data_IF_390987881093
#
_entry.id   IF_390987881093
#
_cell.length_a   1.000
_cell.length_b   1.000
_cell.length_c   1.000
_cell.angle_alpha   90.00
_cell.angle_beta   90.00
_cell.angle_gamma   90.00
#
_symmetry.space_group_name_H-M   'P 1'
#
loop_
_entity.id
_entity.type
_entity.pdbx_description
1 polymer ?
#
# COMPACT_ATOMS: atom_id res chain seq x y z
N UNK A 1 -17.07 34.25 35.19
CA UNK A 1 -17.12 33.53 33.85
C UNK A 1 -15.41 33.88 33.03
N UNK A 2 -15.07 32.55 32.79
CA UNK A 2 -13.69 32.99 32.01
C UNK A 2 -13.41 31.73 30.93
N UNK A 3 -12.92 32.01 29.79
CA UNK A 3 -13.09 31.90 28.63
C UNK A 3 -11.61 31.00 28.50
N UNK A 4 -11.46 29.63 27.79
CA UNK A 4 -10.51 28.61 28.06
C UNK A 4 -9.22 28.56 27.70
N UNK A 5 -8.26 28.13 27.82
CA UNK A 5 -6.93 27.64 27.87
C UNK A 5 -7.06 26.75 26.36
N UNK A 6 -6.42 27.42 25.26
CA UNK A 6 -5.93 26.67 23.98
C UNK A 6 -4.14 26.02 24.65
N UNK A 7 -4.12 25.12 25.11
CA UNK A 7 -2.91 23.79 25.36
C UNK A 7 -3.18 23.31 24.24
N UNK A 8 -2.12 23.73 23.22
CA UNK A 8 -1.09 22.80 22.50
C UNK A 8 -0.28 21.82 22.51
N UNK A 9 0.65 21.61 23.31
CA UNK A 9 2.20 21.33 22.86
C UNK A 9 2.20 19.80 23.24
N UNK A 10 2.47 19.09 22.03
CA UNK A 10 3.88 18.25 21.06
C UNK A 10 4.99 18.43 20.90
N UNK A 11 6.23 18.25 20.89
CA UNK A 11 6.79 17.22 21.32
C UNK A 11 7.70 16.67 21.05
N UNK A 12 9.10 16.05 22.26
CA UNK A 12 10.45 15.69 22.43
C UNK A 12 11.41 14.90 21.53
N UNK A 13 11.53 15.68 20.61
CA UNK A 13 12.36 14.62 19.38
C UNK A 13 13.84 14.32 19.83
N UNK A 14 14.94 13.14 19.80
CA UNK A 14 15.72 13.98 18.67
C UNK A 14 16.32 12.55 17.44
N UNK A 15 15.89 12.00 16.17
CA UNK A 15 16.74 11.70 15.46
C UNK A 15 17.47 13.01 14.85
N UNK A 16 18.90 12.96 14.55
CA UNK A 16 19.92 13.71 14.03
C UNK A 16 19.16 14.35 13.14
N UNK A 17 19.49 15.55 13.09
CA UNK A 17 18.31 16.95 11.88
C UNK A 17 18.95 16.44 10.79
N UNK A 18 20.06 15.66 10.32
CA UNK A 18 20.36 15.46 9.05
C UNK A 18 20.99 14.05 8.47
N UNK A 19 20.90 13.48 7.64
CA UNK A 19 21.76 12.27 7.35
C UNK A 19 22.05 12.43 5.96
N UNK A 20 23.03 12.23 4.96
CA UNK A 20 23.58 12.49 4.03
C UNK A 20 23.34 11.06 3.33
N UNK A 21 21.99 11.20 2.37
CA UNK A 21 21.51 10.20 1.62
C UNK A 21 22.40 8.84 0.82
N UNK A 22 23.47 10.56 -0.34
CA UNK A 22 24.43 10.19 -1.30
C UNK A 22 25.33 10.65 -1.06
N UNK A 23 26.37 10.70 -0.71
CA UNK A 23 27.39 11.37 -0.27
C UNK A 23 28.16 11.78 -1.14
N UNK A 24 28.40 11.17 -3.00
CA UNK A 24 29.04 11.53 -3.88
C UNK A 24 28.01 10.64 -5.24
N UNK A 25 28.37 11.46 -6.33
CA UNK A 25 27.72 10.86 -7.86
C UNK A 25 29.05 9.90 -8.38
N UNK A 26 28.61 8.80 -9.34
CA UNK A 26 29.45 8.32 -9.94
C UNK A 26 29.85 8.99 -11.12
N UNK A 27 31.28 9.07 -11.02
CA UNK A 27 32.34 9.90 -12.22
C UNK A 27 31.83 11.35 -13.12
N UNK A 28 32.72 12.12 -12.47
CA UNK A 28 33.03 13.69 -13.04
C UNK A 28 33.36 13.61 -14.56
N UNK A 29 33.17 14.85 -15.00
CA UNK A 29 33.70 15.49 -15.74
C UNK A 29 33.40 17.22 -15.24
N UNK A 30 34.42 17.50 -14.76
CA UNK A 30 34.73 18.68 -13.19
C UNK A 30 33.62 20.05 -13.48
N UNK A 31 32.72 20.06 -12.58
CA UNK A 31 33.18 21.40 -12.28
C UNK A 31 31.77 21.82 -11.49
N UNK A 32 30.85 21.33 -11.00
CA UNK A 32 29.81 21.72 -10.32
C UNK A 32 29.07 19.93 -9.37
N UNK A 33 29.65 20.64 -7.88
CA UNK A 33 29.73 20.01 -7.32
C UNK A 33 28.01 20.48 -6.14
N UNK A 34 26.71 20.00 -5.59
CA UNK A 34 25.74 19.64 -5.73
C UNK A 34 25.27 18.99 -4.63
N UNK A 35 25.13 19.27 -3.45
CA UNK A 35 24.47 18.69 -1.98
C UNK A 35 22.77 18.63 -2.30
N UNK A 36 22.18 16.76 -2.67
CA UNK A 36 21.39 17.06 -2.59
C UNK A 36 20.73 16.32 -1.05
N UNK A 37 19.91 17.26 -0.22
CA UNK A 37 19.44 16.71 1.30
C UNK A 37 18.13 16.97 1.35
N UNK A 38 17.54 15.48 1.18
CA UNK A 38 16.10 14.98 1.26
C UNK A 38 15.41 14.65 3.00
N UNK A 39 14.84 15.53 3.43
CA UNK A 39 14.24 14.59 4.40
C UNK A 39 13.02 14.18 3.62
N UNK A 40 12.24 13.48 4.62
CA UNK A 40 10.40 12.79 3.73
C UNK A 40 10.19 13.63 2.87
N UNK A 41 10.49 13.22 1.92
CA UNK A 41 9.89 14.39 0.62
C UNK A 41 8.20 14.28 0.14
N UNK A 42 7.53 15.26 0.91
CA UNK A 42 6.52 15.41 1.01
C UNK A 42 5.59 14.06 1.40
N UNK A 43 4.45 14.77 1.33
CA UNK A 43 3.19 13.40 1.86
C UNK A 43 2.92 12.79 0.33
N UNK A 44 4.16 12.37 -0.33
CA UNK A 44 3.97 11.59 -1.74
C UNK A 44 2.88 10.30 -1.25
N UNK A 45 1.67 10.52 -2.38
CA UNK A 45 1.03 9.12 -2.07
C UNK A 45 1.20 8.83 -3.38
N UNK A 46 1.98 7.84 -4.09
CA UNK A 46 2.41 7.29 -4.88
C UNK A 46 1.13 6.83 -6.12
N UNK A 47 0.01 6.34 -5.35
CA UNK A 47 -0.85 5.62 -6.01
C UNK A 47 -1.85 6.52 -6.20
N UNK A 48 -2.00 7.95 -5.74
CA UNK A 48 -3.09 8.66 -5.74
C UNK A 48 -2.29 9.96 -6.77
N UNK A 49 -1.21 10.75 -6.52
CA UNK A 49 -0.79 11.70 -7.23
C UNK A 49 -0.63 11.59 -8.42
N UNK A 50 -1.02 12.35 -9.24
CA UNK A 50 -0.94 12.46 -10.65
C UNK A 50 -0.10 12.22 -11.22
N UNK A 51 1.28 12.48 -11.18
CA UNK A 51 2.51 12.64 -11.21
C UNK A 51 3.19 10.57 -11.20
N UNK A 52 2.73 10.45 -10.63
CA UNK A 52 3.04 8.97 -10.13
C UNK A 52 2.13 7.88 -11.41
N UNK A 53 1.98 6.99 -10.18
CA UNK A 53 1.37 5.60 -10.77
C UNK A 53 0.13 6.10 -11.92
N UNK A 54 -0.95 7.20 -11.55
CA UNK A 54 -1.73 7.59 -12.16
C UNK A 54 -1.22 8.25 -14.00
N UNK A 55 0.00 8.73 -13.76
CA UNK A 55 0.76 8.91 -15.03
C UNK A 55 1.27 7.61 -15.97
N UNK A 56 1.49 6.62 -15.00
CA UNK A 56 2.13 5.29 -16.04
C UNK A 56 1.19 4.90 -16.64
N UNK A 57 0.71 4.50 -15.21
CA UNK A 57 -1.19 3.77 -16.06
C UNK A 57 -2.57 4.45 -16.07
N UNK A 58 -2.24 5.10 -17.15
CA UNK A 58 -3.58 6.34 -17.06
C UNK A 58 -4.82 5.87 -17.72
N UNK A 59 -5.13 4.49 -17.86
CA UNK A 59 -6.29 3.68 -18.02
C UNK A 59 -6.97 2.69 -17.34
N UNK A 60 -5.87 2.41 -15.89
CA UNK A 60 -6.13 1.89 -15.00
C UNK A 60 -7.21 2.47 -13.67
N UNK A 61 -7.60 1.70 -13.10
CA UNK A 61 -8.70 2.03 -11.78
C UNK A 61 -7.91 1.81 -10.60
N UNK A 62 -6.92 2.00 -10.01
CA UNK A 62 -6.65 2.29 -8.46
C UNK A 62 -7.77 2.37 -7.39
N UNK A 63 -7.18 1.42 -6.91
CA UNK A 63 -7.97 1.13 -5.54
C UNK A 63 -7.27 0.45 -4.00
N UNK A 64 -7.36 1.69 -3.15
CA UNK A 64 -6.94 0.59 -1.84
C UNK A 64 -7.78 -0.06 -0.77
N UNK A 65 -7.38 -0.87 -0.15
CA UNK A 65 -8.37 -2.06 0.52
C UNK A 65 -7.72 -1.69 1.93
N UNK A 66 -8.88 -1.18 2.81
CA UNK A 66 -8.13 -0.82 4.19
C UNK A 66 -8.64 -1.97 4.95
N UNK A 67 -8.18 -2.45 6.46
CA UNK A 67 -8.65 -3.65 7.53
C UNK A 67 -7.86 -3.01 8.78
N UNK A 68 -8.28 -3.42 9.28
CA UNK A 68 -7.79 -3.73 11.43
C UNK A 68 -6.50 -4.46 10.91
N UNK A 69 -5.60 -3.89 11.10
CA UNK A 69 -3.74 -4.39 11.19
C UNK A 69 -3.43 -4.57 12.73
N UNK A 70 -4.34 -4.63 13.61
CA UNK A 70 -4.00 -4.59 15.34
C UNK A 70 -4.05 -6.20 15.30
N UNK A 71 -2.97 -7.10 15.74
CA UNK A 71 -3.10 -8.29 15.96
C UNK A 71 -2.68 -8.38 17.41
N UNK A 72 -4.41 -8.48 17.98
CA UNK A 72 -4.64 -9.17 18.87
C UNK A 72 -4.72 -10.55 19.22
N UNK A 73 -3.72 -10.97 20.30
CA UNK A 73 -2.86 -12.79 20.20
C UNK A 73 -3.50 -13.53 19.90
N UNK A 74 -5.21 -13.18 19.62
CA UNK A 74 -6.54 -14.64 19.47
C UNK A 74 -6.50 -14.47 18.38
N UNK A 75 -5.90 -15.56 17.79
CA UNK A 75 -6.01 -16.62 16.24
C UNK A 75 -5.75 -15.46 15.05
N UNK A 76 -4.31 -15.35 14.68
CA UNK A 76 -3.88 -15.14 13.18
C UNK A 76 -4.54 -15.23 12.24
N UNK A 77 -4.66 -17.14 12.08
CA UNK A 77 -5.09 -17.39 10.79
C UNK A 77 -6.20 -17.50 10.43
N UNK A 78 -7.36 -17.44 11.12
CA UNK A 78 -8.58 -16.96 11.41
C UNK A 78 -8.96 -15.32 11.13
N UNK A 79 -8.18 -14.69 11.78
CA UNK A 79 -8.52 -13.39 11.06
C UNK A 79 -8.09 -12.72 9.82
N UNK A 80 -7.09 -13.66 9.50
CA UNK A 80 -6.34 -13.52 8.04
C UNK A 80 -6.92 -14.01 6.88
N UNK A 81 -7.83 -15.33 7.17
CA UNK A 81 -8.93 -15.78 6.07
C UNK A 81 -9.97 -15.03 6.23
N UNK A 82 -10.93 -14.61 7.18
CA UNK A 82 -12.10 -13.61 6.92
C UNK A 82 -11.57 -12.39 6.35
N UNK A 83 -10.60 -11.55 6.80
CA UNK A 83 -10.29 -10.33 6.24
C UNK A 83 -9.83 -10.73 4.43
N UNK A 84 -9.12 -11.41 4.25
CA UNK A 84 -8.94 -12.36 2.61
C UNK A 84 -9.98 -12.50 1.80
N UNK A 85 -11.39 -13.31 2.21
CA UNK A 85 -12.88 -13.48 2.00
C UNK A 85 -13.49 -11.86 1.88
N UNK A 86 -13.23 -10.79 2.85
CA UNK A 86 -13.97 -9.98 2.70
C UNK A 86 -13.24 -8.77 1.64
N UNK A 87 -12.03 -9.09 1.51
CA UNK A 87 -11.28 -8.63 0.19
C UNK A 87 -11.45 -9.05 -0.99
N UNK A 88 -11.98 -9.99 -1.39
CA UNK A 88 -12.38 -11.23 -2.04
C UNK A 88 -13.65 -9.95 -2.49
N UNK A 89 -15.08 -10.28 -1.65
CA UNK A 89 -16.04 -9.96 -2.11
C UNK A 89 -16.44 -8.82 -2.44
N UNK A 90 -15.54 -7.69 -1.37
CA UNK A 90 -15.33 -5.90 -1.83
C UNK A 90 -14.46 -6.39 -3.19
N UNK A 91 -13.68 -7.06 -3.75
CA UNK A 91 -13.32 -6.64 -4.97
C UNK A 91 -14.62 -6.79 -6.40
N UNK A 92 -15.25 -8.18 -6.33
CA UNK A 92 -16.15 -8.52 -6.32
C UNK A 92 -17.53 -7.61 -7.19
N UNK A 93 -17.45 -7.17 -5.79
CA UNK A 93 -19.23 -5.93 -5.59
C UNK A 93 -18.77 -4.45 -6.78
N UNK A 94 -17.44 -4.45 -6.18
CA UNK A 94 -16.93 -3.17 -7.26
C UNK A 94 -16.19 -3.60 -8.37
N UNK A 95 -16.88 -4.75 -9.15
CA UNK A 95 -16.49 -5.31 -10.39
C UNK A 95 -17.39 -5.60 -11.26
N UNK A 96 -18.98 -5.28 -10.75
CA UNK A 96 -20.37 -5.62 -11.27
C UNK A 96 -20.00 -4.94 -12.96
N UNK A 97 -20.61 -5.77 -13.86
CA UNK A 97 -20.44 -5.38 -15.41
C UNK A 97 -19.27 -5.45 -15.67
N UNK A 98 -17.85 -5.17 -14.73
CA UNK A 98 -16.72 -5.46 -15.73
C UNK A 98 -16.20 -7.12 -15.42
N UNK A 99 -16.76 -7.80 -15.39
CA UNK A 99 -15.81 -9.41 -15.35
C UNK A 99 -14.36 -9.36 -15.85
N UNK A 100 -13.85 -8.85 -17.12
CA UNK A 100 -13.00 -9.14 -18.31
C UNK A 100 -11.91 -8.51 -17.97
N UNK A 101 -11.89 -7.31 -17.29
CA UNK A 101 -10.76 -6.24 -16.60
C UNK A 101 -9.62 -7.20 -16.36
N UNK A 102 -8.51 -7.10 -16.58
CA UNK A 102 -7.39 -7.69 -15.76
C UNK A 102 -7.26 -7.07 -14.65
N UNK A 103 -6.50 -7.88 -12.89
CA UNK A 103 -6.14 -7.06 -12.12
C UNK A 103 -4.95 -7.35 -11.64
N UNK A 104 -4.40 -6.41 -10.76
CA UNK A 104 -3.00 -6.28 -10.46
C UNK A 104 -3.52 -6.37 -8.97
N UNK A 105 -2.91 -7.12 -7.79
CA UNK A 105 -2.77 -7.01 -6.49
C UNK A 105 -1.52 -6.60 -5.94
N UNK A 106 -1.33 -5.85 -5.44
CA UNK A 106 0.12 -5.44 -4.50
C UNK A 106 -0.18 -5.30 -3.10
N UNK A 107 0.80 -6.32 -2.52
CA UNK A 107 0.76 -6.62 -1.13
C UNK A 107 1.52 -6.26 -0.15
N UNK A 108 1.65 -4.94 0.39
CA UNK A 108 2.96 -5.05 1.77
C UNK A 108 2.67 -5.54 2.62
N UNK A 109 3.82 -5.86 3.27
CA UNK A 109 3.63 -7.29 5.03
C UNK A 109 2.76 -8.08 4.88
N UNK A 110 1.53 -7.73 6.20
CA UNK A 110 0.86 -8.88 6.09
C UNK A 110 -0.29 -8.67 5.30
N UNK A 111 -0.27 -7.59 4.32
CA UNK A 111 -1.38 -7.67 2.82
C UNK A 111 -1.39 -8.76 1.75
N UNK A 112 0.06 -9.36 1.58
CA UNK A 112 0.06 -10.15 0.73
C UNK A 112 -0.63 -11.44 1.19
N UNK A 113 -0.28 -11.42 2.94
CA UNK A 113 -0.97 -13.07 3.39
C UNK A 113 -2.55 -13.03 2.79
N UNK A 114 -3.09 -11.40 3.71
CA UNK A 114 -4.87 -11.32 2.50
C UNK A 114 -4.72 -11.27 1.63
N UNK A 115 -4.22 -11.22 0.33
CA UNK A 115 -4.58 -11.75 -0.75
C UNK A 115 -4.43 -12.96 -1.01
N UNK A 116 -3.30 -13.74 -0.50
CA UNK A 116 -3.32 -15.32 -0.91
C UNK A 116 -4.71 -15.65 -0.36
N UNK A 117 -4.87 -15.52 1.01
CA UNK A 117 -6.24 -16.14 1.64
C UNK A 117 -7.38 -16.04 0.82
N UNK A 118 -7.51 -14.35 0.80
CA UNK A 118 -8.79 -13.94 -0.49
C UNK A 118 -8.70 -15.09 -1.96
N UNK A 119 -8.04 -15.18 -2.01
CA UNK A 119 -6.96 -16.15 -3.84
C UNK A 119 -7.68 -17.30 -3.34
N UNK A 120 -7.60 -17.85 -2.33
CA UNK A 120 -7.53 -19.54 -2.43
C UNK A 120 -9.49 -19.79 -2.11
N UNK A 121 -10.04 -18.29 -1.13
CA UNK A 121 -11.36 -18.41 -0.91
C UNK A 121 -11.82 -17.87 -2.40
N UNK A 122 -11.44 -17.55 -3.21
CA UNK A 122 -11.97 -17.23 -5.22
C UNK A 122 -12.09 -18.41 -5.75
N UNK A 123 -10.78 -19.09 -5.31
CA UNK A 123 -10.42 -20.40 -6.37
C UNK A 123 -11.67 -21.71 -5.15
N UNK A 124 -11.77 -21.43 -4.05
CA UNK A 124 -13.01 -22.52 -3.88
C UNK A 124 -14.48 -22.00 -3.90
N UNK A 125 -14.53 -20.48 -4.54
CA UNK A 125 -16.24 -20.14 -4.23
C UNK A 125 -16.56 -20.14 -6.05
N UNK A 126 -17.26 -20.91 -6.12
CA UNK A 126 -17.79 -20.89 -7.83
C UNK A 126 -18.51 -19.02 -8.64
N UNK A 127 -18.55 -18.57 -7.41
CA UNK A 127 -19.32 -17.09 -7.71
C UNK A 127 -18.06 -16.12 -8.22
N UNK A 128 -16.97 -16.87 -7.23
CA UNK A 128 -15.56 -15.55 -7.29
C UNK A 128 -14.59 -16.21 -8.30
N UNK A 129 -14.96 -17.82 -9.06
CA UNK A 129 -13.86 -18.69 -9.36
C UNK A 129 -13.28 -18.07 -10.73
N UNK A 130 -14.05 -16.52 -11.45
CA UNK A 130 -13.22 -15.78 -12.33
C UNK A 130 -12.04 -14.99 -12.07
N UNK A 131 -12.24 -14.63 -10.50
CA UNK A 131 -11.35 -13.69 -10.54
C UNK A 131 -9.45 -13.77 -10.11
N UNK A 132 -9.11 -15.20 -10.17
CA UNK A 132 -8.04 -15.59 -9.87
C UNK A 132 -7.34 -15.91 -11.35
N UNK A 133 -8.61 -15.94 -12.58
CA UNK A 133 -8.10 -16.28 -13.83
C UNK A 133 -7.89 -14.83 -14.47
N UNK A 134 -8.45 -14.12 -13.86
CA UNK A 134 -7.82 -12.53 -14.57
C UNK A 134 -7.04 -11.70 -13.93
N UNK A 135 -6.29 -12.48 -13.07
CA UNK A 135 -5.16 -11.79 -12.38
C UNK A 135 -3.88 -11.88 -13.23
N UNK A 136 -3.32 -10.47 -13.60
CA UNK A 136 -2.39 -9.81 -14.74
C UNK A 136 -0.92 -9.94 -13.86
N UNK A 137 -0.68 -9.68 -12.43
CA UNK A 137 0.23 -9.80 -11.67
C UNK A 137 -0.23 -9.30 -10.33
N UNK A 138 0.67 -10.44 -9.36
CA UNK A 138 1.14 -10.23 -7.79
C UNK A 138 2.68 -9.28 -7.97
N UNK A 139 2.33 -8.80 -6.71
CA UNK A 139 3.30 -7.75 -6.30
C UNK A 139 3.47 -7.90 -4.84
N UNK A 140 4.45 -8.25 -3.96
CA UNK A 140 5.09 -8.41 -2.87
C UNK A 140 5.74 -7.15 -2.18
N UNK A 141 5.33 -6.68 -0.74
CA UNK A 141 6.52 -5.70 -0.59
C UNK A 141 6.81 -6.06 1.30
N UNK A 142 8.12 -7.29 1.11
CA UNK A 142 8.56 -7.23 2.55
C UNK A 142 6.95 -8.37 3.24
N UNK A 143 6.42 -9.22 2.73
CA UNK A 143 5.30 -9.90 3.08
C UNK A 143 5.92 -11.44 3.55
N UNK A 144 5.47 -11.97 5.01
CA UNK A 144 6.15 -12.99 5.26
C UNK A 144 5.23 -14.77 4.66
N UNK A 145 5.75 -15.63 4.18
CA UNK A 145 4.94 -16.57 3.69
C UNK A 145 5.04 -17.61 4.26
#
# INVERSE_FOLDING_TARGET
MRPPLFCKSFSTHSRPALEVLYPDPPKADADVEIDIIAGELRNVNWLKDQDMLPSVVPKARVMVYSYDSKWHMDAPRTRLSIVGEDLIRSVHGHRQGHTDRPIIFIGHSLGGNVILNGLLYANSEPEFSYLPKLIAGLVFLGSPF
#
